data_IF_757849394200
#
_entry.id   IF_757849394200
#
_cell.length_a   1.000
_cell.length_b   1.000
_cell.length_c   1.000
_cell.angle_alpha   90.00
_cell.angle_beta   90.00
_cell.angle_gamma   90.00
#
_symmetry.space_group_name_H-M   'P 1'
#
loop_
_entity.id
_entity.type
_entity.pdbx_description
1 polymer ?
#
# COMPACT_ATOMS: atom_id res chain seq x y z
N UNK A 1 -11.21 15.35 -5.35
CA UNK A 1 -9.54 14.90 -4.95
C UNK A 1 -9.22 13.57 -4.35
N UNK A 2 -10.02 13.11 -3.63
CA UNK A 2 -9.70 11.93 -2.95
C UNK A 2 -10.02 10.80 -4.34
N UNK A 3 -10.39 10.49 -4.79
CA UNK A 3 -10.39 9.68 -6.32
C UNK A 3 -8.83 9.63 -6.73
N UNK A 4 -8.23 10.63 -7.07
CA UNK A 4 -7.17 10.43 -8.31
C UNK A 4 -6.11 10.17 -7.03
N UNK A 5 -5.76 10.30 -5.81
CA UNK A 5 -4.98 10.04 -5.38
C UNK A 5 -4.49 8.22 -5.30
N UNK A 6 -5.99 7.93 -4.68
CA UNK A 6 -6.58 5.92 -4.58
C UNK A 6 -6.13 5.70 -5.76
N UNK A 7 -6.84 5.90 -6.98
CA UNK A 7 -6.04 5.74 -8.61
C UNK A 7 -4.87 5.88 -8.74
N UNK A 8 -4.21 7.01 -7.91
CA UNK A 8 -3.02 6.53 -8.56
C UNK A 8 -2.02 5.71 -7.87
N UNK A 9 -2.67 5.19 -6.50
CA UNK A 9 -2.20 4.26 -5.15
C UNK A 9 -2.00 2.72 -6.44
N UNK A 10 -3.72 2.49 -6.82
CA UNK A 10 -4.05 1.31 -7.74
C UNK A 10 -3.31 1.64 -9.18
N UNK A 11 -2.98 2.29 -9.91
CA UNK A 11 -2.25 2.31 -11.03
C UNK A 11 -0.84 1.77 -10.00
N UNK A 12 -0.02 2.37 -9.20
CA UNK A 12 1.26 1.63 -9.23
C UNK A 12 1.51 0.48 -8.74
N UNK A 13 0.32 0.21 -7.83
CA UNK A 13 0.15 -1.54 -7.51
C UNK A 13 0.83 -2.41 -9.04
N UNK A 14 -0.68 -2.07 -10.04
CA UNK A 14 -0.76 -2.75 -11.10
C UNK A 14 0.52 -2.70 -12.17
N UNK A 15 1.20 -1.60 -11.76
CA UNK A 15 2.37 -1.23 -12.77
C UNK A 15 3.50 -2.51 -12.13
N UNK A 16 3.74 -2.70 -10.21
CA UNK A 16 4.82 -3.19 -10.13
C UNK A 16 4.40 -4.63 -9.52
N UNK A 17 3.02 -5.00 -9.76
CA UNK A 17 2.51 -6.37 -9.64
C UNK A 17 3.26 -7.56 -10.32
N UNK A 18 3.26 -7.05 -12.34
CA UNK A 18 4.02 -7.78 -12.81
C UNK A 18 5.01 -7.54 -13.50
N UNK A 19 5.52 -6.46 -13.07
CA UNK A 19 7.18 -5.59 -13.23
C UNK A 19 7.70 -5.17 -12.31
N UNK A 20 8.17 -6.24 -11.35
CA UNK A 20 8.65 -5.50 -10.36
C UNK A 20 10.33 -4.78 -10.40
N UNK A 21 10.67 -4.93 -11.47
CA UNK A 21 12.17 -4.53 -12.09
C UNK A 21 11.88 -3.04 -12.31
N UNK A 22 10.30 -2.11 -11.88
CA UNK A 22 10.30 -0.54 -12.04
C UNK A 22 10.48 -0.33 -10.68
N UNK A 23 10.57 -1.06 -9.89
CA UNK A 23 10.91 -0.58 -8.06
C UNK A 23 12.08 0.24 -7.71
N UNK A 24 13.02 -0.45 -8.45
CA UNK A 24 14.14 0.68 -8.28
C UNK A 24 13.63 2.14 -8.58
N UNK A 25 12.99 2.26 -9.88
CA UNK A 25 12.74 3.64 -10.60
C UNK A 25 11.77 4.38 -9.72
N UNK A 26 10.74 3.92 -8.85
CA UNK A 26 10.13 4.43 -8.24
C UNK A 26 11.10 4.84 -7.10
N UNK A 27 11.33 4.11 -6.59
CA UNK A 27 12.63 4.12 -5.46
C UNK A 27 13.59 5.44 -5.89
N UNK A 28 14.10 5.87 -7.08
CA UNK A 28 15.00 7.07 -7.35
C UNK A 28 13.94 8.19 -7.35
N UNK A 29 12.89 8.10 -7.51
CA UNK A 29 11.77 9.34 -7.85
C UNK A 29 11.57 9.58 -6.44
N UNK A 30 11.87 8.70 -5.27
CA UNK A 30 11.26 9.77 -4.30
C UNK A 30 9.98 8.69 -3.21
N UNK A 31 9.03 7.68 -4.22
CA UNK A 31 8.18 7.59 -4.18
C UNK A 31 7.11 7.27 -2.57
N UNK A 32 8.16 6.71 -1.86
CA UNK A 32 8.34 6.18 -0.82
C UNK A 32 7.36 7.67 0.33
N UNK A 33 8.13 8.96 0.22
CA UNK A 33 7.89 9.93 0.70
C UNK A 33 6.91 10.53 0.16
N UNK A 34 6.15 10.36 -1.45
CA UNK A 34 5.28 11.23 -1.55
C UNK A 34 3.91 9.84 -1.17
N UNK A 35 3.90 8.59 -1.12
CA UNK A 35 2.93 7.91 -0.41
C UNK A 35 2.63 8.33 0.62
N UNK A 36 4.00 8.34 1.79
CA UNK A 36 3.79 8.77 3.26
C UNK A 36 3.20 9.98 3.79
N UNK A 37 2.71 10.79 2.16
CA UNK A 37 2.64 12.73 2.52
C UNK A 37 1.36 12.23 2.26
N UNK A 38 1.04 10.99 1.42
CA UNK A 38 -0.33 10.97 0.73
C UNK A 38 -1.54 10.36 2.30
N UNK A 39 -0.56 9.44 2.70
CA UNK A 39 -0.89 8.02 4.15
C UNK A 39 -1.19 9.67 5.15
N UNK A 40 -0.55 10.16 5.84
CA UNK A 40 -0.74 11.72 6.70
C UNK A 40 -1.76 11.82 6.09
N UNK A 41 -2.26 12.36 4.77
CA UNK A 41 -3.32 13.38 4.39
C UNK A 41 -5.13 12.15 4.54
N UNK A 42 -4.46 11.01 3.94
CA UNK A 42 -6.12 10.16 3.61
C UNK A 42 -5.69 9.05 4.32
N UNK A 43 -5.43 8.65 5.33
CA UNK A 43 -5.19 7.40 6.69
C UNK A 43 -6.40 7.15 6.84
N UNK A 44 -7.86 7.81 6.67
CA UNK A 44 -8.84 7.33 7.28
C UNK A 44 -9.89 6.90 5.89
N UNK A 45 -9.23 7.26 4.84
CA UNK A 45 -10.44 7.03 3.43
C UNK A 45 -9.77 5.83 2.79
N UNK A 46 -8.35 5.97 2.30
CA UNK A 46 -7.66 4.86 1.94
C UNK A 46 -6.05 4.88 2.17
N UNK A 47 -5.54 4.87 3.65
CA UNK A 47 -4.75 4.38 3.88
C UNK A 47 -4.43 2.68 3.76
N UNK A 48 -5.35 1.78 3.91
CA UNK A 48 -4.92 0.85 3.11
C UNK A 48 -4.34 0.43 1.96
N UNK A 49 -4.55 1.15 0.69
CA UNK A 49 -4.81 1.40 -0.65
C UNK A 49 -2.87 1.70 -0.29
N UNK A 50 -3.10 3.05 0.17
CA UNK A 50 -1.42 3.55 0.21
C UNK A 50 -0.24 2.39 0.68
N UNK A 51 -0.72 1.94 2.10
CA UNK A 51 0.00 0.68 2.59
C UNK A 51 0.38 -0.32 1.78
N UNK A 52 -0.49 -0.77 0.89
CA UNK A 52 -0.80 -1.84 0.05
C UNK A 52 0.45 -1.28 -0.98
N UNK A 53 0.53 0.01 -1.72
CA UNK A 53 1.43 0.17 -2.43
C UNK A 53 2.94 0.36 -2.00
N UNK A 54 3.04 0.95 -1.21
CA UNK A 54 4.27 0.98 0.06
C UNK A 54 5.33 -0.37 0.09
N UNK A 55 3.93 -1.54 0.27
CA UNK A 55 4.51 -2.69 0.17
C UNK A 55 4.70 -3.45 -0.99
N UNK A 56 3.67 -3.56 -1.83
CA UNK A 56 4.40 -3.78 -3.17
C UNK A 56 5.18 -3.03 -3.88
N UNK A 57 5.78 -1.99 -3.53
CA UNK A 57 7.44 -1.53 -4.24
C UNK A 57 8.51 -1.69 -2.97
N UNK A 58 8.56 -2.27 -2.00
CA UNK A 58 9.55 -3.37 -1.29
C UNK A 58 10.31 -1.47 0.23
N UNK A 59 9.07 -1.29 0.17
CA UNK A 59 9.34 0.32 0.94
C UNK A 59 8.83 -0.07 2.81
N UNK A 60 9.28 0.47 3.52
CA UNK A 60 9.77 0.00 5.03
C UNK A 60 7.86 0.22 5.13
N UNK A 61 6.55 -0.40 5.84
CA UNK A 61 5.49 -0.74 6.10
C UNK A 61 5.70 -1.65 7.10
N UNK A 62 5.05 -0.43 8.61
CA UNK A 62 4.43 -1.11 9.49
C UNK A 62 3.15 -1.42 9.04
N UNK A 63 2.94 -2.70 8.91
CA UNK A 63 2.02 -3.21 8.65
C UNK A 63 0.93 -3.94 9.82
N UNK A 64 -0.18 -3.21 9.77
CA UNK A 64 -1.12 -3.75 11.09
C UNK A 64 -2.04 -5.19 10.00
N UNK A 65 -1.72 -6.38 10.55
CA UNK A 65 -2.45 -7.28 10.28
C UNK A 65 -3.71 -7.31 10.57
N UNK A 66 -4.79 -7.00 9.78
CA UNK A 66 -5.96 -6.49 9.92
C UNK A 66 -6.85 -7.83 10.42
N UNK A 67 -6.54 -9.22 9.88
CA UNK A 67 -6.91 -10.55 9.56
C UNK A 67 -6.25 -11.36 11.00
N UNK A 68 -6.69 -11.05 12.15
CA UNK A 68 -6.39 -11.79 13.62
C UNK A 68 -7.62 -12.66 13.36
N UNK A 69 -7.53 -13.93 12.54
CA UNK A 69 -8.49 -15.03 12.64
C UNK A 69 -8.43 -15.80 14.31
N UNK A 70 -9.47 -14.78 14.66
CA UNK A 70 -9.73 -15.54 16.07
C UNK A 70 -10.47 -16.93 15.85
N UNK A 71 -9.36 -18.01 16.22
CA UNK A 71 -9.82 -19.59 15.96
C UNK A 71 -11.08 -19.66 16.59
N UNK A 72 -12.37 -20.34 15.82
CA UNK A 72 -12.86 -20.66 15.98
C UNK A 72 -12.90 -22.16 16.55
N UNK A 73 -12.77 -22.36 17.78
CA UNK A 73 -12.68 -23.79 17.47
C UNK A 73 -13.99 -24.02 17.21
N UNK A 74 -14.09 -25.19 16.55
CA UNK A 74 -14.98 -26.32 16.09
C UNK A 74 -15.42 -27.54 16.83
N UNK A 75 -16.20 -27.18 18.08
CA UNK A 75 -16.43 -28.05 18.99
C UNK A 75 -16.65 -29.57 18.09
N UNK A 76 -16.47 -30.51 18.27
CA UNK A 76 -16.69 -31.72 18.00
C UNK A 76 -17.98 -32.60 18.36
#
# INVERSE_FOLDING_TARGET
MLCFQKNGCWAIRNMVARHKDHNPKFHELGIEAVLNKSYCQFAKDFGFDIKSALRDLDCDVKFDEQWTGKGVQIDE
#
